data_IF_696268439420
#
_entry.id   IF_696268439420
#
_cell.length_a   1.000
_cell.length_b   1.000
_cell.length_c   1.000
_cell.angle_alpha   90.00
_cell.angle_beta   90.00
_cell.angle_gamma   90.00
#
_symmetry.space_group_name_H-M   'P 1'
#
loop_
_entity.id
_entity.type
_entity.pdbx_description
1 polymer ?
#
# COMPACT_ATOMS: atom_id res chain seq x y z
N UNK A 1 13.01 5.26 5.15
CA UNK A 1 12.15 5.34 4.52
C UNK A 1 12.62 6.99 3.98
N UNK A 2 12.81 7.34 2.95
CA UNK A 2 13.32 8.63 1.96
C UNK A 2 11.98 9.01 1.88
N UNK A 3 11.12 8.93 0.99
CA UNK A 3 10.06 9.36 0.58
C UNK A 3 8.51 8.39 -0.17
N UNK A 4 7.73 8.80 -0.03
CA UNK A 4 6.34 8.09 0.08
C UNK A 4 5.95 8.86 -1.62
N UNK A 5 5.92 7.88 -2.84
CA UNK A 5 5.60 8.67 -4.39
C UNK A 5 4.13 8.53 -4.30
N UNK A 6 3.29 8.07 -3.65
CA UNK A 6 1.63 7.03 -3.61
C UNK A 6 1.63 6.31 -2.61
N UNK A 7 0.25 6.34 -2.29
CA UNK A 7 0.39 4.82 -0.99
C UNK A 7 1.38 3.81 -1.18
N UNK A 8 1.05 3.28 -1.77
CA UNK A 8 1.80 1.86 -2.54
C UNK A 8 3.15 1.73 -2.97
N UNK A 9 3.95 3.00 -3.33
CA UNK A 9 5.11 3.17 -3.82
C UNK A 9 5.95 4.45 -3.22
N UNK A 10 7.09 3.49 -2.46
CA UNK A 10 7.70 4.33 -1.85
C UNK A 10 9.28 4.42 -1.62
N UNK A 11 10.17 5.13 -1.17
CA UNK A 11 11.97 4.86 -1.89
C UNK A 11 12.74 4.58 -0.73
N UNK A 12 13.44 3.82 0.06
CA UNK A 12 14.03 3.27 0.81
C UNK A 12 15.74 3.41 0.93
N UNK A 13 16.15 3.95 1.62
CA UNK A 13 17.80 4.27 1.73
C UNK A 13 18.21 3.19 2.48
N UNK A 14 18.79 2.51 1.84
CA UNK A 14 19.59 1.28 2.30
C UNK A 14 20.78 1.07 3.13
N UNK A 15 21.69 0.56 4.08
CA UNK A 15 22.69 1.04 5.01
C UNK A 15 23.68 1.37 4.23
N UNK A 16 23.79 1.00 2.91
CA UNK A 16 24.97 0.94 1.95
C UNK A 16 24.90 2.13 1.22
N UNK A 17 23.84 3.29 1.37
CA UNK A 17 23.71 4.64 0.77
C UNK A 17 22.87 4.48 -0.23
N UNK A 18 22.40 3.20 -0.78
CA UNK A 18 21.85 3.02 -2.32
C UNK A 18 20.37 3.27 -1.51
N UNK A 19 19.67 3.83 -2.57
CA UNK A 19 18.22 4.20 -2.87
C UNK A 19 17.34 3.08 -3.45
N UNK A 20 15.98 2.54 -3.15
CA UNK A 20 15.53 1.73 -3.60
C UNK A 20 14.06 1.79 -3.96
N UNK A 21 13.61 1.64 -4.89
CA UNK A 21 12.13 2.05 -4.84
C UNK A 21 11.34 0.70 -4.66
N UNK A 22 10.37 0.70 -3.97
CA UNK A 22 9.56 -0.26 -3.19
C UNK A 22 8.22 -0.23 -3.41
N UNK A 23 7.42 -1.10 -4.10
CA UNK A 23 5.88 -1.03 -4.74
C UNK A 23 5.34 -2.66 -3.19
N UNK A 24 4.60 -2.06 -2.54
CA UNK A 24 3.71 -2.77 -1.89
C UNK A 24 2.92 -4.17 -2.37
N UNK A 25 3.63 -5.02 -2.19
CA UNK A 25 3.00 -6.78 -2.22
C UNK A 25 1.48 -6.33 -1.77
N UNK A 26 0.51 -6.98 -2.71
CA UNK A 26 -0.33 -7.52 -2.48
C UNK A 26 -1.53 -6.56 -2.01
N UNK A 27 -1.29 -5.22 -2.41
CA UNK A 27 -2.23 -4.20 -2.05
C UNK A 27 -1.98 -3.51 -3.29
N UNK A 28 -3.07 -2.45 -3.71
CA UNK A 28 -3.11 -1.67 -4.25
C UNK A 28 -3.93 -0.36 -4.04
N UNK A 29 -3.45 1.34 -3.65
CA UNK A 29 -3.81 2.09 -3.21
C UNK A 29 -4.81 2.78 -3.93
N UNK A 30 -5.12 4.12 -3.96
CA UNK A 30 -5.92 4.97 -4.66
C UNK A 30 -4.59 5.69 -5.31
N UNK A 31 -4.99 5.88 -6.82
CA UNK A 31 -3.74 6.75 -7.33
C UNK A 31 -3.92 7.89 -7.32
N UNK A 32 -2.55 9.12 -7.39
CA UNK A 32 -2.63 10.64 -6.64
C UNK A 32 -3.78 10.95 -7.80
N UNK A 33 -4.70 12.05 -7.53
CA UNK A 33 -5.81 12.36 -8.75
C UNK A 33 -7.01 11.61 -8.48
N UNK A 34 -7.14 10.14 -7.77
CA UNK A 34 -7.82 9.47 -7.74
C UNK A 34 -8.98 10.11 -6.15
N UNK A 35 -10.04 9.96 -5.75
CA UNK A 35 -10.27 10.26 -4.23
C UNK A 35 -9.51 9.23 -3.08
N UNK A 36 -9.24 9.92 -2.35
CA UNK A 36 -8.34 8.97 -1.42
C UNK A 36 -6.66 8.83 -1.48
N UNK A 37 -6.49 9.46 -2.84
CA UNK A 37 -4.76 9.06 -3.42
C UNK A 37 -4.31 9.61 -2.22
N UNK A 38 -4.61 11.14 -1.75
CA UNK A 38 -3.40 11.96 -1.08
C UNK A 38 -3.64 11.47 0.50
N UNK A 39 -4.23 10.60 0.69
CA UNK A 39 -4.81 10.44 1.67
C UNK A 39 -4.26 9.26 2.44
N UNK A 40 -3.84 8.24 1.05
CA UNK A 40 -3.07 7.21 1.07
C UNK A 40 -1.72 7.13 1.10
N UNK A 41 -1.19 8.49 0.32
CA UNK A 41 0.26 9.15 -0.35
C UNK A 41 0.52 9.41 1.79
N UNK A 42 -0.43 10.44 1.87
CA UNK A 42 0.04 10.91 3.82
C UNK A 42 0.46 9.60 4.61
N UNK A 43 -0.55 8.51 5.01
CA UNK A 43 -0.50 7.87 5.71
C UNK A 43 1.03 7.06 5.89
N UNK A 44 1.16 6.15 4.47
CA UNK A 44 2.62 6.21 3.88
C UNK A 44 3.80 7.01 4.05
N UNK A 45 3.37 8.12 3.99
CA UNK A 45 4.62 9.80 4.16
C UNK A 45 4.75 9.86 5.59
N UNK A 46 4.46 9.34 6.56
CA UNK A 46 4.36 8.88 7.61
C UNK A 46 5.44 8.76 8.44
N UNK A 47 6.25 7.53 7.86
CA UNK A 47 7.62 6.91 7.94
C UNK A 47 8.31 7.29 7.05
N UNK A 48 8.56 8.00 6.90
CA UNK A 48 9.65 9.06 6.29
C UNK A 48 10.34 9.87 7.50
N UNK A 49 11.85 9.24 7.18
CA UNK A 49 12.82 9.64 8.27
C UNK A 49 12.69 8.56 9.43
N UNK A 50 11.73 7.27 9.85
CA UNK A 50 11.79 6.00 10.08
C UNK A 50 12.73 4.93 9.21
N UNK A 51 13.01 3.91 10.41
CA UNK A 51 13.70 2.92 9.63
C UNK A 51 12.60 1.59 9.23
N UNK A 52 12.36 1.32 8.80
CA UNK A 52 11.39 -0.28 8.31
C UNK A 52 12.03 -1.30 7.90
N UNK A 53 11.52 -2.38 8.00
CA UNK A 53 12.05 -3.90 7.65
C UNK A 53 11.18 -4.08 6.01
N UNK A 54 12.01 -4.08 5.22
CA UNK A 54 12.01 -4.53 3.82
C UNK A 54 12.14 -5.59 3.46
N UNK A 55 10.69 -7.05 3.05
CA UNK A 55 10.99 -7.79 3.15
C UNK A 55 10.57 -8.34 1.93
N UNK A 56 11.29 -7.97 0.22
CA UNK A 56 11.07 -8.55 -0.67
C UNK A 56 10.29 -9.87 -1.28
N UNK A 57 9.74 -9.64 -1.63
CA UNK A 57 8.97 -11.12 -2.23
C UNK A 57 9.40 -11.75 -3.32
N UNK A 58 10.30 -11.18 -3.78
CA UNK A 58 11.08 -12.24 -5.11
C UNK A 58 10.68 -11.29 -6.46
N UNK A 59 9.47 -10.62 -6.60
CA UNK A 59 8.91 -9.98 -7.55
C UNK A 59 9.11 -8.49 -7.90
N UNK A 60 8.97 -8.09 -9.10
CA UNK A 60 9.41 -6.68 -9.52
C UNK A 60 8.27 -6.34 -10.10
N UNK A 61 7.85 -5.19 -10.25
CA UNK A 61 7.53 -4.03 -11.23
C UNK A 61 7.75 -2.99 -11.46
N UNK A 62 8.32 -2.73 -12.54
CA UNK A 62 8.48 -1.86 -13.62
C UNK A 62 10.14 -0.95 -12.64
N UNK A 63 10.68 -2.14 -12.41
CA UNK A 63 12.46 -1.87 -11.36
C UNK A 63 12.21 -1.67 -10.17
N UNK A 64 11.14 -1.65 -10.07
CA UNK A 64 10.62 -1.90 -8.24
C UNK A 64 10.43 -2.79 -7.50
N UNK A 65 11.38 -2.87 -6.26
CA UNK A 65 11.22 -4.29 -5.60
C UNK A 65 9.96 -4.30 -5.03
N UNK A 66 9.22 -5.58 -5.29
CA UNK A 66 7.65 -5.67 -4.39
C UNK A 66 8.46 -6.58 -3.49
N UNK A 67 7.63 -6.07 -1.96
CA UNK A 67 7.99 -5.92 -0.82
C UNK A 67 6.85 -5.97 0.42
N UNK A 68 6.81 -6.56 1.02
CA UNK A 68 5.74 -7.09 2.45
C UNK A 68 7.11 -5.54 3.33
N UNK A 69 6.77 -4.52 3.72
CA UNK A 69 7.28 -3.44 4.79
C UNK A 69 6.39 -3.52 6.29
N UNK A 70 7.09 -4.23 7.31
CA UNK A 70 7.22 -4.23 8.85
C UNK A 70 7.48 -3.00 8.78
N UNK A 71 6.36 -2.64 9.99
CA UNK A 71 6.76 -1.24 10.60
C UNK A 71 7.45 -1.11 11.84
N UNK A 72 8.08 -0.37 12.63
CA UNK A 72 9.49 -0.13 13.50
C UNK A 72 8.23 -0.68 14.57
N UNK A 73 7.08 -0.74 15.07
CA UNK A 73 6.24 -1.31 15.96
C UNK A 73 5.66 -2.31 16.15
N UNK A 74 5.84 -3.34 14.79
CA UNK A 74 5.34 -4.44 14.28
C UNK A 74 3.75 -3.93 13.57
N UNK A 75 3.69 -5.15 13.22
CA UNK A 75 2.35 -5.07 11.92
C UNK A 75 2.92 -4.35 10.66
N UNK A 76 2.21 -4.39 9.38
CA UNK A 76 2.97 -4.00 8.08
C UNK A 76 2.14 -2.99 7.78
N UNK A 77 2.88 -2.30 6.18
CA UNK A 77 2.22 -0.74 6.01
C UNK A 77 1.15 -1.41 5.14
N UNK A 78 1.24 -2.63 4.59
CA UNK A 78 -0.28 -3.27 3.93
C UNK A 78 -1.67 -2.97 5.08
N UNK A 79 -1.25 -3.51 6.27
CA UNK A 79 -2.16 -4.08 7.12
C UNK A 79 -3.08 -2.10 7.41
N UNK A 80 -2.18 -1.75 7.76
CA UNK A 80 -2.70 -0.14 8.18
C UNK A 80 -3.22 0.79 7.20
N UNK A 81 -2.61 0.73 6.06
CA UNK A 81 -3.57 0.90 5.04
C UNK A 81 -4.55 0.51 4.51
N UNK A 82 -4.76 -0.75 4.76
CA UNK A 82 -6.08 -1.66 4.34
C UNK A 82 -7.10 -1.06 5.47
N UNK A 83 -7.20 -1.23 7.18
CA UNK A 83 -7.05 -0.69 7.95
C UNK A 83 -8.05 0.66 7.91
N UNK A 84 -7.15 1.72 7.83
CA UNK A 84 -8.03 2.67 7.21
C UNK A 84 -8.77 2.96 6.12
N UNK A 85 -9.08 1.87 5.11
CA UNK A 85 -9.85 2.21 4.18
C UNK A 85 -9.43 2.69 3.18
N UNK A 86 -7.55 2.76 2.87
CA UNK A 86 -6.89 3.52 1.78
C UNK A 86 -6.23 2.39 0.83
N UNK A 87 -6.77 1.39 0.54
CA UNK A 87 -6.48 0.52 0.02
C UNK A 87 -6.95 -0.48 -0.14
N UNK A 88 -7.32 -1.56 -1.57
CA UNK A 88 -7.70 -2.99 -1.68
C UNK A 88 -6.26 -3.75 -1.67
N UNK A 89 -7.02 -5.37 -1.24
CA UNK A 89 -5.91 -5.99 -1.29
C UNK A 89 -6.67 -6.26 -3.20
N UNK A 90 -4.98 -6.91 -3.28
CA UNK A 90 -5.41 -7.56 -5.15
C UNK A 90 -5.42 -9.17 -5.00
N UNK A 91 -6.53 -8.82 -5.25
CA UNK A 91 -6.78 -10.39 -5.41
C UNK A 91 -6.21 -11.82 -6.27
N UNK A 92 -5.58 -11.21 -7.31
CA UNK A 92 -4.80 -11.56 -8.40
C UNK A 92 -3.42 -12.20 -7.67
N UNK A 93 -2.85 -11.04 -7.37
CA UNK A 93 -1.00 -11.36 -6.94
C UNK A 93 -1.30 -11.87 -5.56
N UNK A 94 -2.15 -11.52 -4.67
CA UNK A 94 -1.91 -11.30 -2.72
C UNK A 94 -2.03 -13.10 -2.77
N UNK A 95 -1.06 -13.71 -2.62
CA UNK A 95 -1.01 -15.22 -2.41
C UNK A 95 -0.57 -15.95 -1.47
N UNK A 96 0.37 -14.67 -0.81
CA UNK A 96 1.02 -14.89 0.49
C UNK A 96 0.25 -15.45 2.09
N UNK A 97 0.66 -16.10 3.13
CA UNK A 97 -0.46 -16.59 3.93
C UNK A 97 -0.82 -14.90 4.89
N UNK A 98 0.20 -14.05 4.47
CA UNK A 98 -0.66 -12.92 5.34
C UNK A 98 -1.65 -12.34 4.64
N UNK A 99 -2.25 -12.47 3.12
CA UNK A 99 -2.79 -12.08 2.54
C UNK A 99 -4.82 -12.55 3.60
N UNK A 100 -4.62 -13.53 3.75
CA UNK A 100 -5.72 -14.11 4.64
C UNK A 100 -6.35 -12.54 5.62
N UNK A 101 -5.33 -12.63 6.46
CA UNK A 101 -5.51 -11.58 7.34
C UNK A 101 -6.08 -10.10 6.85
N UNK A 102 -5.55 -9.86 5.61
CA UNK A 102 -5.80 -8.82 4.27
C UNK A 102 -6.57 -8.49 4.22
N UNK A 103 -7.48 -9.62 4.24
CA UNK A 103 -8.86 -9.49 3.70
C UNK A 103 -9.88 -9.76 4.11
N UNK A 104 -9.24 -10.15 5.94
CA UNK A 104 -10.35 -9.96 6.47
C UNK A 104 -10.74 -8.50 7.25
N UNK A 105 -8.86 -7.44 7.06
CA UNK A 105 -9.04 -6.44 7.54
C UNK A 105 -9.58 -5.44 6.76
N UNK A 106 -9.95 -5.80 5.23
CA UNK A 106 -10.55 -5.16 4.17
C UNK A 106 -12.05 -5.29 4.38
N UNK A 107 -12.70 -6.11 4.85
CA UNK A 107 -13.99 -6.18 5.00
C UNK A 107 -14.11 -5.59 6.35
N UNK A 108 -13.31 -5.64 7.23
CA UNK A 108 -13.60 -4.79 8.98
C UNK A 108 -13.88 -3.49 8.41
N UNK A 109 -12.48 -3.17 7.34
CA UNK A 109 -12.50 -1.51 7.22
C UNK A 109 -14.27 -1.16 6.01
N UNK A 110 -14.40 -1.70 5.60
CA UNK A 110 -15.62 -1.83 4.75
C UNK A 110 -17.01 -1.93 5.19
N UNK A 111 -16.56 -2.89 6.78
CA UNK A 111 -18.16 -2.87 7.25
C UNK A 111 -18.19 -1.23 8.34
N UNK A 112 -17.28 -0.74 8.34
CA UNK A 112 -16.92 0.59 9.54
C UNK A 112 -17.19 1.67 8.60
N UNK A 113 -17.19 1.58 7.10
CA UNK A 113 -17.20 2.61 6.30
C UNK A 113 -15.72 3.48 6.45
N UNK A 114 -14.68 2.85 6.83
CA UNK A 114 -13.68 3.96 6.52
C UNK A 114 -13.30 4.28 5.26
N UNK A 115 -12.56 5.57 5.38
CA UNK A 115 -11.90 6.06 3.97
C UNK A 115 -12.90 5.59 2.49
N UNK A 116 -12.27 4.92 1.53
CA UNK A 116 -12.50 4.78 0.64
C UNK A 116 -14.39 3.93 0.59
N UNK A 117 -14.44 3.49 1.78
CA UNK A 117 -15.64 2.83 1.60
C UNK A 117 -16.66 3.58 2.41
N UNK A 118 -16.52 4.60 2.56
CA UNK A 118 -17.44 5.95 3.04
C UNK A 118 -18.66 5.56 2.54
N UNK A 119 -18.06 6.63 0.95
CA UNK A 119 -19.24 6.14 0.16
C UNK A 119 -19.27 5.21 -0.64
N UNK A 120 -20.68 4.18 -1.38
CA UNK A 120 -20.90 3.10 -2.39
C UNK A 120 -20.08 3.10 -3.33
N UNK A 121 -19.72 4.25 -3.52
CA UNK A 121 -18.96 4.28 -5.50
C UNK A 121 -17.70 4.48 -5.32
N UNK A 122 -16.51 3.54 -4.52
CA UNK A 122 -15.71 3.49 -4.48
C UNK A 122 -15.22 2.85 -6.06
N UNK A 123 -14.21 3.46 -6.24
CA UNK A 123 -13.74 2.77 -8.21
C UNK A 123 -12.18 2.03 -7.39
N UNK A 124 -12.14 0.96 -8.05
CA UNK A 124 -10.65 0.33 -7.71
C UNK A 124 -9.72 0.71 -8.55
N UNK A 125 -8.40 1.15 -8.56
CA UNK A 125 -7.21 2.00 -9.15
C UNK A 125 -7.20 1.40 -10.51
N UNK A 126 -7.16 0.07 -10.55
CA UNK A 126 -7.30 -0.79 -11.63
C UNK A 126 -8.17 -0.36 -12.56
N UNK A 127 -9.21 0.15 -11.95
CA UNK A 127 -10.65 0.43 -13.13
C UNK A 127 -10.30 2.31 -13.19
N UNK A 128 -9.88 2.65 -12.37
CA UNK A 128 -9.66 4.36 -12.47
C UNK A 128 -8.37 4.18 -14.02
N UNK A 129 -7.58 3.43 -13.24
CA UNK A 129 -6.48 3.71 -14.70
C UNK A 129 -6.93 3.21 -16.14
N UNK A 130 -7.64 2.12 -16.29
CA UNK A 130 -8.46 2.01 -17.46
C UNK A 130 -9.18 3.45 -17.75
N UNK A 131 -10.27 3.45 -16.99
CA UNK A 131 -10.62 4.95 -17.49
C UNK A 131 -10.26 6.30 -18.42
N UNK A 132 -8.37 6.20 -17.41
CA UNK A 132 -7.97 7.54 -17.71
C UNK A 132 -6.95 7.00 -19.15
N UNK A 133 -6.98 5.81 -19.36
CA UNK A 133 -6.03 5.89 -21.13
C UNK A 133 -7.22 6.21 -22.68
#
# INVERSE_FOLDING_TARGET
>A
MIAAHDGDSLRIRQPDGRSVSVRLYGVDCPELGQPYGDAARDLTGRLVGQVVDVQPTGGRSWGRVVAVVVLPGGGTLQAELISAGLAWVDGRYCKMPECDGWRRGQELARDAQRGLWADGGAVPPWIWRRAKR
#
